data_IF_167939231801
#
_entry.id   IF_167939231801
#
_cell.length_a   1.000
_cell.length_b   1.000
_cell.length_c   1.000
_cell.angle_alpha   90.00
_cell.angle_beta   90.00
_cell.angle_gamma   90.00
#
_symmetry.space_group_name_H-M   'P 1'
#
loop_
_entity.id
_entity.type
_entity.pdbx_description
1 polymer ?
#
# COMPACT_ATOMS: atom_id res chain seq x y z
N UNK A 1 -39.48 -23.25 -16.90
CA UNK A 1 -39.32 -21.82 -16.67
C UNK A 1 -37.51 -21.69 -17.00
N UNK A 2 -36.82 -21.02 -17.89
CA UNK A 2 -35.50 -21.10 -18.10
C UNK A 2 -35.15 -19.65 -17.10
N UNK A 3 -34.33 -19.62 -16.15
CA UNK A 3 -33.96 -18.59 -15.68
C UNK A 3 -32.57 -18.20 -16.54
N UNK A 4 -32.24 -17.34 -17.35
CA UNK A 4 -31.23 -16.65 -18.56
C UNK A 4 -30.40 -15.78 -17.52
N UNK A 5 -29.25 -16.20 -18.51
CA UNK A 5 -28.06 -15.96 -17.55
C UNK A 5 -27.54 -14.27 -17.37
N UNK A 6 -27.23 -14.12 -16.00
CA UNK A 6 -27.13 -12.67 -15.63
C UNK A 6 -25.35 -12.93 -15.63
N UNK A 7 -24.64 -12.29 -16.17
CA UNK A 7 -23.00 -11.72 -15.99
C UNK A 7 -23.07 -11.35 -14.60
N UNK A 8 -22.22 -11.60 -13.42
CA UNK A 8 -22.37 -11.66 -12.21
C UNK A 8 -21.23 -10.39 -12.74
N UNK A 9 -21.48 -9.68 -12.68
CA UNK A 9 -20.01 -8.39 -12.43
C UNK A 9 -19.50 -8.42 -10.98
N UNK A 10 -18.03 -8.78 -11.41
CA UNK A 10 -17.75 -9.18 -10.29
C UNK A 10 -17.38 -8.02 -8.74
N UNK A 11 -17.72 -7.86 -7.64
CA UNK A 11 -17.91 -6.53 -6.93
C UNK A 11 -16.80 -6.79 -6.29
N UNK A 12 -16.30 -5.77 -6.22
CA UNK A 12 -14.99 -5.23 -6.07
C UNK A 12 -14.35 -5.38 -4.72
N UNK A 13 -13.60 -6.33 -4.56
CA UNK A 13 -12.87 -6.50 -3.26
C UNK A 13 -12.24 -6.27 -2.97
N UNK A 14 -12.52 -5.55 -1.63
CA UNK A 14 -12.02 -4.56 -0.37
C UNK A 14 -10.72 -4.64 -0.05
N UNK A 15 -10.29 -5.54 -0.44
CA UNK A 15 -9.06 -6.33 0.16
C UNK A 15 -7.72 -6.57 -1.00
N UNK A 16 -8.19 -6.32 -2.39
CA UNK A 16 -7.43 -6.26 -3.16
C UNK A 16 -8.11 -5.39 -4.28
N UNK A 17 -6.90 -5.01 -4.05
CA UNK A 17 -6.99 -3.39 -4.53
C UNK A 17 -6.38 -3.76 -5.61
N UNK A 18 -7.32 -3.67 -6.94
CA UNK A 18 -7.03 -4.24 -8.31
C UNK A 18 -6.26 -5.36 -8.07
N UNK A 19 -7.34 -6.41 -8.31
CA UNK A 19 -6.96 -7.88 -8.52
C UNK A 19 -6.36 -8.07 -9.97
N UNK A 20 -5.15 -8.47 -10.07
CA UNK A 20 -4.46 -8.83 -11.64
C UNK A 20 -5.43 -9.31 -12.47
N UNK A 21 -6.29 -8.68 -13.01
CA UNK A 21 -7.37 -9.28 -14.41
C UNK A 21 -6.69 -10.39 -15.35
N UNK A 22 -6.10 -11.64 -14.68
CA UNK A 22 -4.81 -12.37 -14.82
C UNK A 22 -4.54 -13.27 -14.00
N UNK A 23 -4.14 -14.44 -14.21
CA UNK A 23 -3.60 -15.58 -13.23
C UNK A 23 -3.79 -15.39 -12.00
N UNK A 24 -4.75 -16.60 -11.31
CA UNK A 24 -4.56 -17.06 -10.21
C UNK A 24 -3.83 -16.53 -9.36
N UNK A 25 -3.20 -15.47 -8.28
CA UNK A 25 -2.14 -15.49 -7.09
C UNK A 25 -2.53 -16.85 -6.36
N UNK A 26 -1.32 -17.69 -6.55
CA UNK A 26 -1.33 -19.26 -5.98
C UNK A 26 -1.51 -18.64 -4.43
N UNK A 27 -2.13 -18.70 -3.58
CA UNK A 27 -2.02 -18.61 -2.35
C UNK A 27 -1.38 -19.70 -1.87
N UNK A 28 -0.15 -19.39 -0.72
CA UNK A 28 0.99 -20.10 -0.41
C UNK A 28 -0.18 -20.97 0.77
N UNK A 29 0.20 -21.95 0.80
CA UNK A 29 -0.51 -23.11 2.25
C UNK A 29 -0.32 -22.73 3.13
N UNK A 30 0.74 -21.68 4.02
CA UNK A 30 0.91 -21.17 4.51
C UNK A 30 -0.51 -19.79 4.68
N UNK A 31 -0.36 -18.90 3.85
CA UNK A 31 -1.36 -18.45 3.75
C UNK A 31 -3.18 -18.83 4.00
N UNK A 32 -2.85 -19.91 2.86
CA UNK A 32 -4.34 -20.86 3.40
C UNK A 32 -4.28 -21.81 5.08
N UNK A 33 -3.31 -21.62 5.42
CA UNK A 33 -3.05 -22.10 6.96
C UNK A 33 -3.76 -21.24 7.72
N UNK A 34 -2.98 -19.67 7.75
CA UNK A 34 -3.00 -18.53 8.62
C UNK A 34 -4.80 -18.15 8.40
N UNK A 35 -5.69 -18.15 7.21
CA UNK A 35 -6.49 -17.96 6.65
C UNK A 35 -7.36 -18.68 6.10
N UNK A 36 -7.76 -20.33 6.47
CA UNK A 36 -8.07 -21.10 5.95
C UNK A 36 -9.25 -21.18 5.15
N UNK A 37 -10.03 -19.80 5.31
CA UNK A 37 -10.94 -19.84 4.63
C UNK A 37 -11.03 -18.67 3.55
N UNK A 38 -9.96 -17.95 3.25
CA UNK A 38 -9.42 -17.20 2.05
C UNK A 38 -9.99 -17.60 1.29
N UNK A 39 -11.00 -16.74 -0.10
CA UNK A 39 -11.11 -17.53 -1.24
C UNK A 39 -11.64 -18.70 -1.26
N UNK A 40 -12.83 -18.74 -0.21
CA UNK A 40 -14.18 -19.53 -0.07
C UNK A 40 -14.97 -18.98 -0.29
N UNK A 41 -15.72 -19.35 -1.51
CA UNK A 41 -16.78 -18.75 -1.72
C UNK A 41 -17.86 -19.94 -1.12
N UNK A 42 -19.19 -18.65 -0.55
CA UNK A 42 -20.64 -19.16 -0.18
C UNK A 42 -21.01 -20.33 -1.19
N UNK A 43 -22.21 -21.00 -0.83
CA UNK A 43 -22.78 -21.67 -1.84
C UNK A 43 -23.54 -20.58 -3.40
N UNK A 44 -23.80 -19.04 -2.74
CA UNK A 44 -24.05 -18.60 -4.03
C UNK A 44 -22.85 -17.53 -4.33
N UNK A 45 -21.70 -18.34 -4.54
CA UNK A 45 -20.78 -17.48 -5.11
C UNK A 45 -19.97 -16.80 -4.28
N UNK A 46 -20.37 -16.04 -3.14
CA UNK A 46 -20.36 -15.03 -3.06
C UNK A 46 -19.12 -15.04 -1.91
N UNK A 47 -17.72 -14.33 -2.02
CA UNK A 47 -16.56 -14.73 -1.11
C UNK A 47 -16.73 -14.33 -0.13
N UNK A 48 -16.72 -15.40 0.93
CA UNK A 48 -17.06 -15.12 2.84
C UNK A 48 -15.55 -14.24 2.79
N UNK A 49 -15.90 -12.62 3.17
CA UNK A 49 -15.65 -11.32 3.70
C UNK A 49 -15.28 -11.93 5.37
N UNK A 50 -16.27 -13.02 5.77
CA UNK A 50 -16.21 -13.72 7.20
C UNK A 50 -14.75 -14.59 7.51
N UNK A 51 -14.19 -14.67 6.16
CA UNK A 51 -12.79 -15.57 6.52
C UNK A 51 -11.49 -15.00 7.34
N UNK A 52 -11.27 -13.94 6.99
CA UNK A 52 -10.12 -13.15 7.26
C UNK A 52 -10.55 -12.74 8.86
N UNK A 53 -11.88 -12.16 9.10
CA UNK A 53 -11.87 -11.27 9.85
C UNK A 53 -12.39 -12.22 11.40
N UNK A 54 -12.23 -13.79 11.32
CA UNK A 54 -11.53 -14.29 12.61
C UNK A 54 -10.54 -14.61 12.84
N UNK A 55 -9.81 -14.67 11.96
CA UNK A 55 -8.49 -15.32 11.70
C UNK A 55 -7.41 -13.95 12.48
N UNK A 56 -8.16 -13.09 11.97
CA UNK A 56 -7.72 -11.00 12.25
C UNK A 56 -7.97 -11.43 13.76
N UNK A 57 -9.09 -11.64 13.95
CA UNK A 57 -9.86 -11.62 15.55
C UNK A 57 -9.00 -12.29 16.26
N UNK A 58 -8.88 -13.82 15.68
CA UNK A 58 -8.13 -14.72 17.00
C UNK A 58 -6.60 -14.02 16.53
N UNK A 59 -5.79 -13.60 15.64
CA UNK A 59 -4.72 -12.92 15.96
C UNK A 59 -4.86 -12.07 17.10
N UNK A 60 -5.58 -10.71 17.04
CA UNK A 60 -6.11 -9.82 17.81
C UNK A 60 -6.14 -10.08 19.35
N UNK A 61 -6.83 -11.46 19.13
CA UNK A 61 -7.27 -11.81 20.90
C UNK A 61 -5.88 -12.54 20.93
N UNK A 62 -4.62 -12.96 20.50
CA UNK A 62 -3.84 -13.16 21.20
C UNK A 62 -2.84 -12.27 22.74
N UNK A 63 -3.23 -12.77 23.76
CA UNK A 63 -2.61 -11.61 25.04
C UNK A 63 -1.21 -11.84 24.94
N UNK A 64 -0.78 -12.24 24.08
CA UNK A 64 1.02 -12.25 24.74
C UNK A 64 1.41 -11.25 23.23
N UNK A 65 0.92 -11.33 22.19
CA UNK A 65 0.99 -10.11 20.78
C UNK A 65 1.23 -8.32 21.05
N UNK A 66 1.75 -8.46 19.95
CA UNK A 66 2.18 -6.50 19.92
C UNK A 66 0.33 -6.33 18.89
N UNK A 67 -0.53 -6.03 20.08
CA UNK A 67 -2.54 -5.80 19.68
C UNK A 67 -2.32 -4.72 19.81
N UNK A 68 -1.86 -3.98 20.43
CA UNK A 68 -2.16 -2.56 20.12
C UNK A 68 -1.50 -1.89 19.05
N UNK A 69 -0.04 -2.50 18.53
CA UNK A 69 0.61 -2.22 17.38
C UNK A 69 -0.71 -1.91 16.07
N UNK A 70 -1.37 -3.46 15.93
CA UNK A 70 -1.62 -4.26 14.69
C UNK A 70 -3.25 -3.71 14.85
N UNK A 71 -3.61 -3.45 16.15
CA UNK A 71 -5.14 -2.55 16.06
C UNK A 71 -5.41 -1.42 15.16
N UNK A 72 -3.99 -0.58 16.06
CA UNK A 72 -3.82 0.74 15.60
C UNK A 72 -3.56 0.99 14.21
N UNK A 73 -3.06 -0.30 13.63
CA UNK A 73 -2.40 -0.08 12.10
C UNK A 73 -3.71 -0.53 11.32
N UNK A 74 -4.61 -1.31 11.54
CA UNK A 74 -5.84 -1.63 10.94
C UNK A 74 -6.64 -0.69 10.90
N UNK A 75 -6.40 -0.15 11.87
CA UNK A 75 -7.80 1.13 12.40
C UNK A 75 -7.14 1.96 11.33
N UNK A 76 -5.96 2.66 11.18
CA UNK A 76 -6.10 3.60 10.01
C UNK A 76 -5.68 2.78 8.38
N UNK A 77 -5.62 1.71 8.20
CA UNK A 77 -5.74 1.12 6.77
C UNK A 77 -7.13 1.02 6.83
N UNK A 78 -8.32 0.45 7.44
CA UNK A 78 -9.15 0.49 7.55
C UNK A 78 -10.38 2.14 7.09
N UNK A 79 -10.02 3.39 7.96
CA UNK A 79 -9.95 4.56 7.79
C UNK A 79 -10.02 4.85 6.77
N UNK A 80 -8.53 4.79 5.79
CA UNK A 80 -7.74 4.82 4.60
C UNK A 80 -9.03 4.36 3.54
N UNK A 81 -9.60 3.49 3.56
CA UNK A 81 -10.33 2.15 2.48
C UNK A 81 -11.69 3.34 2.46
N UNK A 82 -12.13 2.98 3.66
CA UNK A 82 -13.73 4.11 3.82
C UNK A 82 -13.58 5.16 3.33
N UNK A 83 -12.92 6.47 3.92
CA UNK A 83 -12.07 7.30 2.95
C UNK A 83 -12.18 7.31 1.65
N UNK A 84 -11.71 6.37 0.79
CA UNK A 84 -11.60 6.25 -0.26
C UNK A 84 -12.72 6.13 -1.33
N UNK A 85 -13.61 5.36 -0.50
CA UNK A 85 -15.14 5.03 -1.12
C UNK A 85 -16.09 5.89 -0.66
N UNK A 86 -15.91 6.80 0.02
CA UNK A 86 -16.74 8.52 0.07
C UNK A 86 -15.90 9.33 -0.33
N UNK A 87 -15.08 8.86 -1.55
CA UNK A 87 -14.23 10.02 -2.58
C UNK A 87 -13.35 11.22 -1.46
N UNK A 88 -13.25 10.60 -0.29
CA UNK A 88 -12.32 11.80 0.58
C UNK A 88 -11.02 11.61 0.60
N UNK A 89 -10.65 11.83 -0.47
CA UNK A 89 -9.21 11.30 -1.08
C UNK A 89 -7.71 11.77 -0.27
N UNK A 90 -7.96 12.75 0.25
CA UNK A 90 -6.81 13.80 0.86
C UNK A 90 -7.33 13.21 2.51
N UNK A 91 -8.37 13.08 2.89
CA UNK A 91 -8.17 11.98 4.56
C UNK A 91 -7.86 10.88 4.09
N UNK A 92 -8.52 10.28 3.26
CA UNK A 92 -7.64 8.64 2.83
C UNK A 92 -6.23 8.80 2.64
N UNK A 93 -5.65 9.22 2.00
CA UNK A 93 -3.93 9.73 2.56
C UNK A 93 -3.48 9.61 3.29
N UNK A 94 -3.94 10.76 4.38
CA UNK A 94 -3.26 11.23 5.95
C UNK A 94 -3.54 9.61 6.50
N UNK A 95 -4.70 9.06 6.50
CA UNK A 95 -4.44 7.49 7.04
C UNK A 95 -4.03 6.85 7.12
N UNK A 96 -3.47 6.79 5.47
CA UNK A 96 -2.53 5.44 4.79
C UNK A 96 -1.56 6.11 5.20
N UNK A 97 -1.35 7.42 5.05
CA UNK A 97 0.50 7.91 5.53
C UNK A 97 1.05 7.43 7.10
N UNK A 98 -0.24 8.00 7.80
CA UNK A 98 -0.08 6.95 9.29
C UNK A 98 0.25 5.63 9.61
N UNK A 99 -0.60 4.86 8.65
CA UNK A 99 -0.07 3.70 8.29
C UNK A 99 1.28 3.46 8.05
N UNK A 100 1.88 3.80 6.99
CA UNK A 100 3.12 4.24 6.22
C UNK A 100 4.19 4.34 7.78
N UNK A 101 3.79 5.04 8.23
CA UNK A 101 4.99 5.96 9.53
C UNK A 101 5.02 4.39 10.43
N UNK A 102 3.86 4.35 10.99
CA UNK A 102 3.69 2.93 11.90
C UNK A 102 4.40 1.71 11.19
N UNK A 103 4.53 1.17 9.85
CA UNK A 103 4.91 0.17 9.09
C UNK A 103 6.41 0.24 8.94
N UNK A 104 6.96 1.20 8.81
CA UNK A 104 8.15 2.03 8.44
C UNK A 104 9.58 0.92 9.42
N UNK A 105 9.40 0.73 10.95
CA UNK A 105 9.84 0.33 11.92
C UNK A 105 9.61 -0.69 11.86
N UNK A 106 7.89 -1.72 11.76
CA UNK A 106 7.53 -2.53 12.10
C UNK A 106 8.27 -3.40 11.60
N UNK A 107 7.83 -3.44 10.21
CA UNK A 107 8.31 -4.67 8.87
C UNK A 107 9.52 -4.64 8.58
N UNK A 108 10.34 -3.92 8.92
CA UNK A 108 12.11 -4.45 8.29
C UNK A 108 12.27 -5.14 9.70
N UNK A 109 11.73 -4.96 10.94
CA UNK A 109 12.07 -5.34 12.08
C UNK A 109 11.74 -6.80 12.27
N UNK A 110 10.07 -7.21 11.93
CA UNK A 110 9.23 -8.59 11.82
C UNK A 110 10.40 -9.34 10.91
N UNK A 111 10.55 -8.74 9.54
CA UNK A 111 11.12 -9.43 8.73
C UNK A 111 12.69 -10.06 9.12
N UNK A 112 13.23 -9.04 9.52
CA UNK A 112 14.44 -9.10 10.14
C UNK A 112 14.82 -10.69 11.56
N UNK A 113 13.87 -10.68 12.21
CA UNK A 113 13.71 -11.67 12.99
C UNK A 113 13.04 -12.73 12.78
N UNK A 114 12.85 -13.16 11.51
CA UNK A 114 12.43 -14.61 10.57
C UNK A 114 13.69 -15.16 10.10
N UNK A 115 14.81 -14.55 10.37
CA UNK A 115 16.05 -14.90 9.60
C UNK A 115 16.74 -15.95 10.60
N UNK A 116 17.23 -16.99 10.26
CA UNK A 116 17.35 -18.00 11.08
C UNK A 116 19.13 -17.66 11.35
N UNK A 117 19.71 -16.86 10.80
CA UNK A 117 20.99 -16.63 10.77
C UNK A 117 21.38 -14.70 11.93
N UNK A 118 21.86 -15.24 13.06
CA UNK A 118 21.65 -13.25 13.76
C UNK A 118 22.63 -12.50 12.92
N UNK A 119 24.09 -13.17 11.51
CA UNK A 119 24.74 -12.26 11.07
C UNK A 119 24.05 -11.98 9.34
N UNK A 120 23.00 -12.54 9.23
CA UNK A 120 22.17 -12.26 8.24
C UNK A 120 21.42 -11.19 8.51
N UNK A 121 20.63 -11.67 9.77
CA UNK A 121 19.54 -10.59 10.66
C UNK A 121 20.51 -9.23 10.74
N UNK A 122 21.70 -9.67 11.01
CA UNK A 122 22.36 -8.30 11.62
C UNK A 122 22.99 -7.36 9.90
N UNK A 123 23.54 -8.02 8.90
CA UNK A 123 24.06 -7.60 7.62
C UNK A 123 22.46 -7.25 7.23
N UNK A 124 21.69 -7.27 7.07
CA UNK A 124 20.12 -6.94 6.60
C UNK A 124 19.90 -5.86 7.23
N UNK A 125 19.83 -5.52 8.69
CA UNK A 125 19.36 -4.62 9.58
C UNK A 125 20.15 -3.51 9.05
N UNK A 126 21.74 -4.04 9.36
CA UNK A 126 22.62 -2.51 8.93
C UNK A 126 22.41 -2.19 7.52
N UNK A 127 21.88 -3.03 6.75
CA UNK A 127 21.66 -2.67 5.32
C UNK A 127 20.63 -1.75 5.31
N UNK A 128 19.01 -1.84 5.97
CA UNK A 128 18.28 -0.70 5.96
C UNK A 128 19.16 0.39 6.99
N UNK A 129 19.11 0.31 7.61
CA UNK A 129 19.79 1.24 8.99
C UNK A 129 20.85 2.29 8.01
N UNK A 130 21.06 2.23 6.69
CA UNK A 130 21.80 3.26 6.12
C UNK A 130 21.26 4.07 6.04
N UNK A 131 20.95 5.26 6.94
CA UNK A 131 19.99 6.67 6.92
C UNK A 131 18.92 6.63 7.86
N UNK A 132 18.27 7.71 7.63
CA UNK A 132 17.38 8.29 8.74
C UNK A 132 16.02 7.13 9.04
N UNK A 133 14.59 7.26 9.78
CA UNK A 133 13.60 6.57 9.86
C UNK A 133 13.13 6.33 8.77
N UNK A 134 12.64 6.91 7.55
CA UNK A 134 12.35 6.96 6.40
C UNK A 134 12.89 6.31 5.23
N UNK A 135 14.03 6.36 5.52
CA UNK A 135 15.08 5.98 4.36
C UNK A 135 15.07 4.56 4.77
N UNK A 136 15.19 4.08 6.26
CA UNK A 136 15.25 2.91 6.72
C UNK A 136 13.61 1.80 5.56
N UNK A 137 12.39 2.17 6.11
CA UNK A 137 11.31 1.72 5.19
C UNK A 137 11.84 1.79 3.57
N UNK A 138 11.95 2.72 3.00
CA UNK A 138 12.29 3.40 1.73
C UNK A 138 13.86 2.21 1.05
N UNK A 139 14.65 2.05 2.05
CA UNK A 139 15.29 0.35 1.64
C UNK A 139 15.41 -0.63 1.44
N UNK A 140 14.30 -0.66 2.57
CA UNK A 140 13.66 -2.33 3.13
C UNK A 140 12.95 -2.47 1.63
N UNK A 141 11.78 -1.87 2.03
CA UNK A 141 10.76 -1.86 0.81
C UNK A 141 11.83 -1.93 -0.89
N UNK A 142 12.26 -1.61 -1.04
CA UNK A 142 12.43 -1.07 -2.40
C UNK A 142 13.45 -2.84 -2.37
N UNK A 143 14.31 -2.74 -1.70
CA UNK A 143 14.63 -4.56 -1.58
C UNK A 143 14.35 -5.72 -1.18
N UNK A 144 12.70 -5.61 -0.89
CA UNK A 144 12.32 -6.53 -0.74
C UNK A 144 11.32 -7.08 -2.15
N UNK A 145 10.99 -5.65 -2.79
CA UNK A 145 9.88 -5.73 -3.71
C UNK A 145 11.12 -5.68 -5.44
N UNK A 146 12.46 -5.56 -4.65
CA UNK A 146 13.26 -6.23 -6.12
C UNK A 146 13.76 -7.43 -6.38
N UNK A 147 13.60 -8.28 -5.23
CA UNK A 147 13.74 -9.44 -5.59
C UNK A 147 12.81 -10.48 -6.62
N UNK A 148 11.86 -9.98 -6.61
CA UNK A 148 10.62 -10.00 -7.37
C UNK A 148 10.62 -9.81 -8.55
N UNK A 149 10.79 -10.30 -9.87
CA UNK A 149 10.61 -9.18 -11.18
C UNK A 149 9.12 -8.92 -11.47
N UNK A 150 8.01 -9.82 -11.10
CA UNK A 150 7.20 -9.28 -11.26
C UNK A 150 6.89 -7.86 -10.78
N UNK A 151 6.95 -7.71 -9.22
CA UNK A 151 6.74 -6.36 -8.51
C UNK A 151 8.02 -5.02 -8.95
N UNK A 152 9.02 -5.63 -8.92
CA UNK A 152 10.02 -4.81 -9.14
C UNK A 152 9.75 -3.90 -11.02
N UNK A 153 9.47 -4.51 -11.86
CA UNK A 153 8.72 -4.18 -13.09
C UNK A 153 7.16 -3.45 -12.87
N UNK A 154 6.42 -3.66 -11.40
CA UNK A 154 5.02 -3.10 -11.67
C UNK A 154 5.22 -1.63 -11.77
N UNK A 155 4.34 -0.98 -13.02
CA UNK A 155 3.95 0.40 -13.02
C UNK A 155 2.59 0.68 -12.29
N UNK A 156 2.48 1.21 -11.51
CA UNK A 156 1.12 2.25 -10.91
C UNK A 156 1.00 3.19 -11.73
N UNK A 157 -0.10 3.29 -12.98
CA UNK A 157 -0.41 4.32 -13.22
C UNK A 157 -1.75 5.09 -12.87
N UNK A 158 -1.77 6.51 -12.35
CA UNK A 158 -2.36 7.01 -12.10
C UNK A 158 -3.20 8.19 -13.14
N UNK A 159 -4.48 8.19 -13.50
CA UNK A 159 -4.75 8.91 -14.50
C UNK A 159 -6.00 9.86 -13.70
N UNK A 160 -5.52 11.22 -14.28
CA UNK A 160 -6.44 12.07 -14.04
C UNK A 160 -7.86 12.82 -14.49
N UNK A 161 -8.80 13.03 -14.63
CA UNK A 161 -9.36 13.66 -15.20
C UNK A 161 -9.02 14.87 -15.84
N UNK A 162 -8.51 15.65 -15.27
CA UNK A 162 -8.14 16.67 -15.70
C UNK A 162 -6.88 16.83 -15.81
N UNK A 163 -6.16 18.00 -16.28
CA UNK A 163 -4.60 18.57 -16.35
C UNK A 163 -4.33 18.43 -15.34
N UNK A 164 -3.14 17.89 -15.11
CA UNK A 164 -1.92 17.92 -14.06
C UNK A 164 -1.30 19.46 -13.94
N UNK A 165 -1.84 20.25 -12.54
CA UNK A 165 -1.05 21.32 -12.43
C UNK A 165 0.38 21.08 -13.12
N UNK A 166 0.85 22.32 -13.50
CA UNK A 166 2.14 22.62 -14.28
C UNK A 166 3.66 22.52 -13.23
N UNK A 167 2.58 22.95 -11.93
CA UNK A 167 3.61 23.09 -10.69
C UNK A 167 3.55 21.52 -9.95
N UNK A 168 3.02 20.62 -10.39
CA UNK A 168 2.92 19.28 -9.82
C UNK A 168 4.07 18.45 -10.69
N UNK A 169 3.73 18.81 -11.95
CA UNK A 169 4.56 18.30 -12.98
C UNK A 169 6.15 18.92 -13.00
N UNK A 170 6.49 20.31 -12.65
CA UNK A 170 7.84 20.20 -12.10
C UNK A 170 7.86 19.91 -11.08
N UNK A 171 7.28 19.66 -10.20
CA UNK A 171 7.51 19.02 -8.68
C UNK A 171 8.18 17.52 -8.82
N UNK A 172 7.03 16.68 -9.87
CA UNK A 172 7.42 15.44 -9.94
C UNK A 172 8.84 15.54 -10.75
N UNK A 173 8.96 15.97 -12.10
CA UNK A 173 10.36 16.07 -12.55
C UNK A 173 11.79 16.25 -11.96
N UNK A 174 11.66 17.09 -11.09
CA UNK A 174 12.36 17.82 -10.36
C UNK A 174 12.91 17.60 -8.89
N UNK A 175 12.32 17.05 -8.42
CA UNK A 175 12.58 16.84 -6.94
C UNK A 175 11.62 15.53 -6.48
N UNK A 176 10.89 14.18 -7.69
CA UNK A 176 10.49 13.49 -7.44
C UNK A 176 10.10 12.33 -8.35
N UNK A 177 11.65 12.07 -8.09
CA UNK A 177 12.02 10.91 -10.10
C UNK A 177 11.83 9.60 -9.62
N UNK A 178 11.15 9.52 -9.32
CA UNK A 178 10.42 7.88 -8.56
C UNK A 178 9.17 8.11 -9.40
N UNK A 179 8.77 9.30 -9.81
CA UNK A 179 7.30 8.89 -11.09
C UNK A 179 7.88 9.80 -12.00
N UNK A 180 7.03 9.50 -13.44
CA UNK A 180 7.37 10.25 -14.81
C UNK A 180 5.64 10.73 -14.79
N UNK A 181 5.49 11.79 -15.24
CA UNK A 181 4.16 12.49 -15.79
C UNK A 181 4.14 12.31 -16.93
N UNK A 182 3.01 11.56 -18.13
CA UNK A 182 3.10 11.50 -18.87
C UNK A 182 2.18 12.03 -19.41
N UNK A 183 1.77 12.65 -20.41
CA UNK A 183 0.90 13.17 -21.19
C UNK A 183 0.05 14.31 -20.46
N UNK A 184 0.77 14.73 -19.54
CA UNK A 184 0.17 16.24 -18.57
C UNK A 184 -1.41 15.69 -17.72
N UNK A 185 -1.64 14.44 -17.88
CA UNK A 185 -2.75 13.81 -17.24
C UNK A 185 -2.67 12.45 -16.40
N UNK A 186 -1.81 11.83 -16.68
CA UNK A 186 -0.86 10.43 -15.77
C UNK A 186 0.07 10.88 -14.96
N UNK A 187 0.17 9.95 -13.94
CA UNK A 187 1.64 10.04 -13.64
C UNK A 187 1.73 8.44 -13.51
N UNK A 188 2.93 7.87 -13.39
CA UNK A 188 3.31 7.01 -13.37
C UNK A 188 4.66 6.25 -12.39
N UNK A 189 4.91 5.76 -11.73
CA UNK A 189 5.43 5.26 -10.40
C UNK A 189 5.99 3.50 -10.35
N UNK A 190 6.81 3.22 -10.45
CA UNK A 190 7.14 2.29 -10.07
C UNK A 190 6.91 1.59 -8.72
N UNK A 191 6.26 0.48 -8.43
CA UNK A 191 5.55 -0.33 -7.05
C UNK A 191 6.91 0.30 -6.45
N UNK A 192 8.30 -0.45 -6.71
CA UNK A 192 9.30 -0.40 -5.63
C UNK A 192 9.97 0.82 -5.39
N UNK A 193 9.49 1.81 -6.04
CA UNK A 193 9.90 3.63 -5.60
C UNK A 193 8.58 4.01 -5.34
N UNK A 194 7.09 3.47 -5.10
CA UNK A 194 5.66 3.99 -4.47
C UNK A 194 6.36 4.57 -2.94
N UNK A 195 6.80 3.96 -2.37
CA UNK A 195 6.89 4.49 -1.11
C UNK A 195 7.53 6.11 -0.72
N UNK A 196 9.10 6.07 -1.43
CA UNK A 196 9.61 7.27 -1.69
C UNK A 196 8.47 8.38 -2.45
N UNK A 197 8.12 7.83 -3.30
CA UNK A 197 7.07 9.09 -4.01
C UNK A 197 5.86 9.42 -2.96
N UNK A 198 5.59 8.25 -2.06
CA UNK A 198 4.63 8.90 -1.43
C UNK A 198 5.05 9.77 -0.03
N UNK A 199 6.13 9.41 0.30
CA UNK A 199 6.88 10.36 1.82
C UNK A 199 7.23 11.64 0.80
N UNK A 200 7.81 11.54 -0.21
CA UNK A 200 8.02 13.21 -0.93
C UNK A 200 7.05 13.98 -1.26
N UNK A 201 5.68 13.50 -1.51
CA UNK A 201 4.90 14.08 -2.00
C UNK A 201 3.78 14.64 -0.83
N UNK A 202 4.33 13.47 0.55
CA UNK A 202 3.47 13.80 1.90
C UNK A 202 3.96 15.18 2.30
N UNK A 203 5.09 15.01 2.21
CA UNK A 203 6.63 16.22 2.95
C UNK A 203 6.21 17.64 2.11
N UNK A 204 5.57 17.68 0.94
CA UNK A 204 5.47 18.50 -0.09
C UNK A 204 4.12 19.25 0.07
N UNK A 205 3.58 18.67 0.20
CA UNK A 205 2.11 19.08 0.34
C UNK A 205 1.69 19.30 1.81
N UNK A 206 2.30 18.67 2.84
CA UNK A 206 1.68 18.82 4.42
C UNK A 206 2.98 20.26 4.61
N UNK A 207 3.95 19.71 4.22
CA UNK A 207 5.42 20.94 4.94
C UNK A 207 4.54 22.53 4.51
N UNK A 208 3.69 22.61 3.60
CA UNK A 208 3.45 24.24 3.06
C UNK A 208 2.27 24.31 3.73
N UNK A 209 1.31 23.48 4.25
CA UNK A 209 0.25 23.89 5.39
C UNK A 209 0.89 24.37 6.74
N UNK A 210 2.02 23.64 6.99
CA UNK A 210 3.28 24.05 8.21
C UNK A 210 3.85 25.73 8.08
N UNK A 211 3.70 26.60 6.92
CA UNK A 211 4.92 27.28 6.92
C UNK A 211 5.95 27.57 5.96
N UNK A 212 5.96 26.44 5.73
CA UNK A 212 7.75 26.30 5.18
C UNK A 212 7.89 27.26 3.18
N UNK A 213 8.90 27.72 3.27
CA UNK A 213 8.92 28.54 2.02
C UNK A 213 9.51 27.71 0.75
N UNK A 214 9.19 26.28 1.16
CA UNK A 214 9.70 25.26 0.03
C UNK A 214 7.88 24.32 -0.74
N UNK A 215 7.46 25.12 -1.25
CA UNK A 215 6.57 24.43 -2.13
C UNK A 215 5.15 23.74 -2.36
N UNK A 216 4.07 23.00 -3.69
CA UNK A 216 3.25 23.08 -3.83
C UNK A 216 2.12 23.78 -2.52
N UNK A 217 1.60 24.76 -2.93
CA UNK A 217 0.34 25.29 -2.79
C UNK A 217 -0.99 24.74 -2.55
N UNK A 218 -1.84 25.05 -1.87
CA UNK A 218 -2.96 24.54 -1.70
C UNK A 218 -3.73 25.06 -3.09
N UNK A 219 -3.39 26.33 -3.86
CA UNK A 219 -3.90 26.67 -4.82
C UNK A 219 -3.56 25.72 -5.85
N UNK A 220 -2.09 25.21 -5.84
CA UNK A 220 -1.74 24.13 -6.58
C UNK A 220 -2.27 22.79 -7.10
N UNK A 221 -3.28 22.78 -6.30
CA UNK A 221 -3.87 20.72 -6.30
C UNK A 221 -5.46 21.69 -5.76
N UNK A 222 -6.34 22.43 -6.99
CA UNK A 222 -7.59 22.67 -6.70
C UNK A 222 -8.48 21.87 -6.22
N UNK A 223 -8.30 20.60 -6.73
CA UNK A 223 -9.06 19.41 -5.72
C UNK A 223 -8.34 18.71 -5.04
N UNK A 224 -7.77 18.65 -3.87
CA UNK A 224 -7.14 17.78 -3.13
C UNK A 224 -7.71 15.90 -3.04
N UNK A 225 -9.15 16.47 -2.72
CA UNK A 225 -9.81 14.83 -2.67
C UNK A 225 -9.45 14.30 -3.91
N UNK A 226 -9.52 14.51 -5.18
CA UNK A 226 -9.63 14.11 -6.86
C UNK A 226 -8.49 13.30 -6.48
N UNK A 227 -7.46 14.79 -6.63
CA UNK A 227 -5.93 14.05 -6.65
C UNK A 227 -5.59 12.91 -5.55
N UNK A 228 -5.01 13.14 -4.25
CA UNK A 228 -5.64 12.28 -3.76
C UNK A 228 -6.04 10.75 -3.36
N UNK A 229 -6.82 10.83 -4.10
CA UNK A 229 -7.67 9.51 -4.32
C UNK A 229 -6.40 8.13 -5.02
N UNK A 230 -5.86 8.47 -5.82
CA UNK A 230 -4.65 7.99 -6.91
C UNK A 230 -3.59 7.23 -5.87
N UNK A 231 -2.70 8.66 -5.55
CA UNK A 231 -1.91 8.06 -4.81
C UNK A 231 -1.85 7.36 -3.49
N UNK A 232 -3.36 7.56 -3.05
CA UNK A 232 -3.55 6.24 -2.04
C UNK A 232 -3.77 5.04 -2.43
N UNK A 233 -4.44 4.70 -3.53
CA UNK A 233 -4.31 3.63 -4.01
C UNK A 233 -2.97 2.71 -4.33
N UNK A 234 -2.34 3.33 -4.84
CA UNK A 234 -0.87 3.15 -4.94
C UNK A 234 -0.22 2.70 -3.60
N UNK A 235 -0.67 3.66 -2.49
CA UNK A 235 0.28 3.29 -1.17
C UNK A 235 -0.77 2.29 -0.35
N UNK A 236 -2.36 1.77 -0.48
CA UNK A 236 -2.23 0.39 -0.56
C UNK A 236 -2.33 -0.86 -1.27
N UNK A 237 -1.88 -0.51 -2.35
CA UNK A 237 -1.02 -1.35 -3.26
C UNK A 237 0.62 -2.05 -3.32
N UNK A 238 0.78 -0.84 -2.43
CA UNK A 238 2.67 -0.84 -1.97
C UNK A 238 2.47 -1.90 -0.35
N UNK A 239 1.19 -0.93 0.87
CA UNK A 239 0.79 -1.90 1.73
C UNK A 239 1.07 -3.62 1.71
N UNK A 240 -0.03 -3.69 0.47
CA UNK A 240 -0.26 -5.30 0.51
C UNK A 240 0.49 -5.64 -0.17
N UNK A 241 1.52 -5.56 -1.33
CA UNK A 241 2.63 -6.20 -2.05
C UNK A 241 3.86 -6.82 -0.76
N UNK A 242 4.12 -5.71 -0.14
CA UNK A 242 4.93 -5.90 1.29
C UNK A 242 4.70 -6.85 1.91
N UNK A 243 3.15 -6.65 2.76
CA UNK A 243 2.80 -7.99 3.38
C UNK A 243 2.98 -8.76 2.89
N UNK A 244 2.54 -9.23 1.13
CA UNK A 244 2.42 -10.66 0.88
C UNK A 244 3.80 -11.57 0.65
N UNK A 245 4.90 -10.08 0.48
CA UNK A 245 5.97 -10.90 0.69
C UNK A 245 6.87 -11.30 1.62
N UNK A 246 6.12 -10.46 2.98
CA UNK A 246 6.42 -10.71 3.93
C UNK A 246 6.05 -12.60 4.54
N UNK A 247 5.08 -12.48 4.13
CA UNK A 247 4.98 -13.89 3.99
C UNK A 247 4.82 -14.86 3.11
N UNK A 248 5.16 -14.80 2.59
CA UNK A 248 6.16 -15.73 1.37
C UNK A 248 7.74 -15.78 1.95
N UNK A 249 8.23 -14.54 2.37
CA UNK A 249 9.82 -15.22 3.21
C UNK A 249 9.48 -15.66 4.46
N UNK A 250 8.42 -15.94 5.09
CA UNK A 250 8.30 -16.20 6.56
C UNK A 250 8.20 -17.94 6.13
N UNK A 251 8.54 -18.44 5.07
CA UNK A 251 8.34 -19.89 5.25
C UNK A 251 9.46 -20.77 4.91
#
# INVERSE_FOLDING_TARGET
MRFDGHEFAQMVNYMAVGAVQGAALSLHDRVKAALPTLGIQDRNGDFLLYSAMPAVRKYLSDPGGNHSFFTSLLDEVARAVVCLDLERGLSAFVHLYRALEKLSFAFPLYHARQNVSYMKAYDQLKGYFKGGELEFCSNFSRQLLSRDPLLAGEVCRMEFNDPISPRIVAYINEKNRQATVSGGQSIDVCLKDAFDFLVTLRNHYFHHLAGSNYSLDSRDVPRPDAFFLHPTRVGLRLIGAIFSKMVEDSV
#
